data_IF_136198999523
#
_entry.id   IF_136198999523
#
_cell.length_a   1.000
_cell.length_b   1.000
_cell.length_c   1.000
_cell.angle_alpha   90.00
_cell.angle_beta   90.00
_cell.angle_gamma   90.00
#
_symmetry.space_group_name_H-M   'P 1'
#
loop_
_entity.id
_entity.type
_entity.pdbx_description
1 polymer ?
#
# COMPACT_ATOMS: atom_id res chain seq x y z
N UNK A 1 13.10 7.38 -6.75
CA UNK A 1 12.24 6.58 -6.03
C UNK A 1 11.74 7.79 -4.51
N UNK A 2 12.94 8.08 -4.04
CA UNK A 2 12.44 9.37 -3.36
C UNK A 2 11.57 10.17 -3.64
N UNK A 3 12.37 10.97 -5.03
CA UNK A 3 11.94 12.03 -5.20
C UNK A 3 10.57 11.98 -6.24
N UNK A 4 10.32 10.77 -6.53
CA UNK A 4 8.94 10.08 -7.04
C UNK A 4 8.19 9.88 -6.05
N UNK A 5 8.00 10.04 -4.40
CA UNK A 5 6.99 9.83 -3.87
C UNK A 5 6.32 11.63 -3.25
N UNK A 6 6.94 12.38 -3.46
CA UNK A 6 7.15 13.71 -2.95
C UNK A 6 5.83 14.29 -3.84
N UNK A 7 4.83 15.34 -2.72
CA UNK A 7 4.64 15.81 -3.44
C UNK A 7 4.52 17.28 -4.72
N UNK A 8 3.93 17.28 -5.87
CA UNK A 8 4.55 17.62 -7.26
C UNK A 8 4.12 19.32 -6.45
N UNK A 9 4.64 20.22 -7.06
CA UNK A 9 3.97 21.48 -6.95
C UNK A 9 2.82 21.83 -7.55
N UNK A 10 1.53 22.04 -6.99
CA UNK A 10 0.66 22.81 -7.48
C UNK A 10 -0.07 21.37 -7.45
N UNK A 11 0.07 20.15 -7.00
CA UNK A 11 -0.88 19.08 -6.62
C UNK A 11 -1.76 19.22 -5.46
N UNK A 12 -2.38 18.32 -5.06
CA UNK A 12 -2.77 18.22 -3.94
C UNK A 12 -2.83 17.08 -2.93
N UNK A 13 -2.57 16.68 -1.79
CA UNK A 13 -2.09 15.99 -1.13
C UNK A 13 -3.18 14.44 -1.92
N UNK A 14 -4.74 14.93 -1.55
CA UNK A 14 -5.63 14.13 -1.61
C UNK A 14 -5.41 13.35 -2.94
N UNK A 15 -5.07 14.19 -4.30
CA UNK A 15 -5.03 13.68 -5.97
C UNK A 15 -3.81 12.77 -5.80
N UNK A 16 -2.99 13.55 -5.12
CA UNK A 16 -1.48 12.62 -5.41
C UNK A 16 -1.27 11.17 -4.57
N UNK A 17 -1.97 10.83 -3.84
CA UNK A 17 -2.59 9.76 -2.42
C UNK A 17 -3.03 8.92 -3.56
N UNK A 18 -4.43 9.66 -4.13
CA UNK A 18 -5.35 9.00 -5.13
C UNK A 18 -4.65 8.04 -6.27
N UNK A 19 -4.11 9.35 -7.07
CA UNK A 19 -3.58 8.26 -7.96
C UNK A 19 -2.40 7.45 -7.30
N UNK A 20 -1.21 7.34 -6.45
CA UNK A 20 -0.84 6.58 -6.33
C UNK A 20 -1.16 5.09 -5.66
N UNK A 21 -2.38 5.42 -4.94
CA UNK A 21 -2.91 4.16 -4.72
C UNK A 21 -4.02 3.90 -5.62
N UNK A 22 -3.64 4.17 -6.81
CA UNK A 22 -4.37 3.36 -7.88
C UNK A 22 -3.23 2.38 -8.30
N UNK A 23 -2.00 3.42 -8.93
CA UNK A 23 -1.03 2.75 -9.13
C UNK A 23 -0.51 0.87 -8.08
N UNK A 24 -0.74 1.06 -7.03
CA UNK A 24 -0.07 0.63 -6.31
C UNK A 24 -0.88 -0.76 -6.04
N UNK A 25 -2.36 -0.76 -5.92
CA UNK A 25 -3.59 -1.85 -6.31
C UNK A 25 -3.31 -2.62 -7.59
N UNK A 26 -2.75 -1.72 -8.75
CA UNK A 26 -3.01 -2.41 -9.87
C UNK A 26 -1.43 -3.11 -9.86
N UNK A 27 -0.26 -2.81 -9.78
CA UNK A 27 1.06 -3.51 -9.43
C UNK A 27 0.86 -4.81 -8.48
N UNK A 28 -0.03 -4.71 -7.26
CA UNK A 28 0.35 -5.76 -6.27
C UNK A 28 -1.02 -6.68 -6.78
N UNK A 29 -2.45 -6.24 -7.48
CA UNK A 29 -2.95 -7.25 -8.16
C UNK A 29 -1.74 -7.73 -9.05
N UNK A 30 -1.46 -7.18 -10.54
CA UNK A 30 -1.13 -7.77 -11.33
C UNK A 30 0.17 -9.08 -10.85
N UNK A 31 0.85 -8.53 -9.92
CA UNK A 31 1.85 -9.36 -9.06
C UNK A 31 1.36 -10.74 -8.87
N UNK A 32 0.40 -10.49 -7.82
CA UNK A 32 -0.69 -11.33 -7.46
C UNK A 32 -1.18 -12.47 -7.95
N UNK A 33 -1.60 -11.43 -9.08
CA UNK A 33 -2.58 -12.61 -10.45
C UNK A 33 -1.46 -13.68 -11.10
N UNK A 34 -0.44 -13.88 -11.03
CA UNK A 34 0.55 -14.46 -11.70
C UNK A 34 0.90 -15.68 -10.49
N UNK A 35 0.73 -15.76 -9.28
CA UNK A 35 1.05 -16.71 -8.26
C UNK A 35 -0.23 -17.16 -7.39
N UNK A 36 -1.25 -16.69 -7.55
CA UNK A 36 -2.03 -17.02 -6.80
C UNK A 36 -2.92 -18.02 -7.03
N UNK A 37 -2.95 -19.40 -6.26
CA UNK A 37 -3.54 -20.64 -6.48
C UNK A 37 -5.06 -21.05 -6.73
N UNK A 38 -5.19 -21.61 -7.98
CA UNK A 38 -6.32 -21.81 -8.30
C UNK A 38 -7.49 -22.76 -6.55
N UNK A 39 -6.74 -23.45 -5.88
CA UNK A 39 -7.63 -24.12 -4.78
C UNK A 39 -7.40 -23.14 -3.48
N UNK A 40 -8.44 -23.01 -2.65
CA UNK A 40 -7.76 -22.35 -1.16
C UNK A 40 -7.31 -23.27 -0.59
N UNK A 41 -6.21 -22.65 0.34
CA UNK A 41 -6.00 -23.55 1.53
C UNK A 41 -6.42 -23.67 2.39
N UNK A 42 -6.50 -24.10 3.35
CA UNK A 42 -7.21 -24.42 4.73
C UNK A 42 -7.29 -23.30 5.61
N UNK A 43 -8.24 -23.01 6.45
CA UNK A 43 -8.53 -21.95 7.44
C UNK A 43 -7.30 -21.88 8.23
N UNK A 44 -6.78 -20.50 8.50
CA UNK A 44 -5.38 -20.29 8.90
C UNK A 44 -4.14 -20.37 8.51
N UNK A 45 -4.24 -20.83 7.31
CA UNK A 45 -2.84 -21.14 6.76
C UNK A 45 -2.58 -20.11 5.80
N UNK A 46 -1.05 -19.77 5.28
CA UNK A 46 -0.62 -18.64 4.16
C UNK A 46 -0.35 -17.40 4.67
N UNK A 47 -0.12 -17.41 6.14
CA UNK A 47 0.12 -16.05 6.44
C UNK A 47 1.11 -15.72 7.24
N UNK A 48 2.26 -14.83 7.28
CA UNK A 48 3.58 -14.35 8.03
C UNK A 48 3.64 -15.48 9.53
N UNK A 49 4.75 -15.49 9.91
CA UNK A 49 4.86 -16.56 11.03
C UNK A 49 4.61 -15.73 12.35
N UNK A 50 3.73 -16.40 13.43
CA UNK A 50 2.90 -15.75 13.94
C UNK A 50 2.18 -14.89 14.29
N UNK A 51 1.69 -14.76 12.80
CA UNK A 51 0.48 -13.68 12.90
C UNK A 51 -0.43 -14.49 11.95
N UNK A 52 -2.12 -14.02 12.13
CA UNK A 52 -2.80 -14.76 11.55
C UNK A 52 -4.22 -13.41 11.05
N UNK A 53 -4.80 -13.06 9.85
CA UNK A 53 -5.75 -12.27 9.65
C UNK A 53 -7.33 -12.54 9.76
N UNK A 54 -7.66 -11.90 10.57
CA UNK A 54 -9.01 -12.23 10.19
C UNK A 54 -9.67 -10.89 8.79
N UNK A 55 -10.76 -11.52 8.25
CA UNK A 55 -11.38 -10.68 7.56
C UNK A 55 -12.54 -9.88 8.33
N UNK A 56 -13.23 -8.89 7.67
CA UNK A 56 -14.23 -8.19 8.60
C UNK A 56 -14.52 -7.43 7.18
N UNK A 57 -16.12 -7.40 6.83
CA UNK A 57 -16.78 -7.37 5.78
C UNK A 57 -17.43 -5.64 6.68
N UNK A 58 -18.29 -5.13 5.33
CA UNK A 58 -18.74 -4.00 5.78
C UNK A 58 -19.71 -3.89 6.71
N UNK A 59 -20.51 -5.50 6.95
CA UNK A 59 -21.84 -5.78 7.53
C UNK A 59 -20.88 -5.62 9.47
N UNK A 60 -19.76 -5.57 9.37
CA UNK A 60 -19.03 -5.62 11.19
C UNK A 60 -19.08 -7.05 10.92
N UNK A 61 -19.07 -8.54 10.12
CA UNK A 61 -19.23 -9.82 10.64
C UNK A 61 -17.32 -9.86 10.58
N UNK A 62 -16.70 -10.64 11.41
CA UNK A 62 -15.23 -11.04 11.57
C UNK A 62 -15.13 -12.47 11.49
N UNK A 63 -14.86 -12.84 10.57
CA UNK A 63 -14.50 -14.59 9.68
C UNK A 63 -13.34 -14.71 9.90
N UNK A 64 -12.42 -15.98 10.10
CA UNK A 64 -11.53 -16.81 9.91
C UNK A 64 -11.22 -17.24 8.33
N UNK A 65 -10.12 -16.80 8.01
CA UNK A 65 -10.21 -16.88 6.46
C UNK A 65 -8.53 -17.64 6.28
N UNK A 66 -8.63 -18.18 4.95
CA UNK A 66 -6.59 -18.33 4.73
C UNK A 66 -6.16 -17.40 4.10
N UNK A 67 -4.92 -17.12 4.04
CA UNK A 67 -3.75 -15.89 3.56
C UNK A 67 -4.44 -15.63 2.10
N UNK A 68 -4.75 -16.85 0.99
CA UNK A 68 -5.20 -16.64 -0.25
C UNK A 68 -6.22 -15.88 -0.17
N UNK A 69 -7.71 -16.50 0.74
CA UNK A 69 -8.60 -15.83 0.18
C UNK A 69 -8.71 -14.41 1.40
N UNK A 70 -7.88 -14.26 2.16
CA UNK A 70 -7.92 -12.88 2.60
C UNK A 70 -7.06 -11.50 1.10
N UNK A 71 -6.24 -12.16 0.99
CA UNK A 71 -5.97 -11.37 -0.39
C UNK A 71 -6.57 -11.35 -1.51
N UNK A 72 -7.84 -12.51 -1.97
CA UNK A 72 -8.79 -12.13 -2.62
C UNK A 72 -9.78 -10.93 -2.40
N UNK A 73 -9.97 -11.08 -0.83
CA UNK A 73 -10.85 -10.35 -0.38
C UNK A 73 -10.63 -9.15 -0.62
N UNK A 74 -9.17 -8.42 0.26
CA UNK A 74 -8.75 -7.23 0.21
C UNK A 74 -8.60 -6.80 -1.04
N UNK A 75 -8.00 -7.61 -1.97
CA UNK A 75 -7.52 -6.88 -3.38
C UNK A 75 -9.37 -6.26 -3.78
N UNK A 76 -10.36 -7.42 -4.05
CA UNK A 76 -11.69 -7.19 -4.73
C UNK A 76 -12.29 -6.05 -3.73
N UNK A 77 -12.41 -5.91 -2.60
CA UNK A 77 -12.82 -4.94 -1.53
C UNK A 77 -12.37 -3.24 -2.05
N UNK A 78 -10.84 -3.38 -1.74
CA UNK A 78 -10.21 -2.15 -1.71
C UNK A 78 -10.46 -1.81 -3.88
N UNK A 79 -10.62 -2.56 -4.37
CA UNK A 79 -11.01 -2.39 -6.10
C UNK A 79 -12.43 -1.61 -6.08
N UNK A 80 -13.27 -2.31 -5.32
CA UNK A 80 -14.64 -1.61 -5.00
C UNK A 80 -15.03 -0.46 -4.13
N UNK A 81 -13.60 -0.36 -3.40
CA UNK A 81 -13.70 0.98 -2.79
C UNK A 81 -13.07 2.30 -3.50
N UNK A 82 -12.20 1.39 -4.65
CA UNK A 82 -11.53 3.18 -5.39
C UNK A 82 -12.61 3.22 -6.63
N UNK A 83 -13.42 2.04 -6.77
CA UNK A 83 -14.94 2.56 -8.05
C UNK A 83 -15.92 3.62 -7.20
N UNK A 84 -16.12 3.17 -5.87
CA UNK A 84 -16.90 4.48 -5.31
C UNK A 84 -16.87 5.91 -5.48
N UNK A 85 -17.66 6.56 -6.54
CA UNK A 85 -17.78 7.73 -6.87
C UNK A 85 -17.74 8.85 -5.61
N UNK A 86 -19.26 8.23 -4.24
CA UNK A 86 -18.72 8.83 -2.85
C UNK A 86 -17.21 9.19 -2.22
N UNK A 87 -16.18 8.41 -2.85
CA UNK A 87 -14.92 8.62 -1.91
C UNK A 87 -13.84 8.95 -3.37
N UNK A 88 -14.47 8.13 -4.43
CA UNK A 88 -13.30 8.79 -5.12
C UNK A 88 -14.18 9.31 -7.11
N UNK A 89 -14.28 10.45 -6.69
CA UNK A 89 -15.19 10.80 -7.50
C UNK A 89 -14.11 10.57 -8.97
N UNK A 90 -14.62 10.68 -10.46
CA UNK A 90 -14.06 10.65 -11.65
C UNK A 90 -14.50 11.83 -12.44
N UNK A 91 -14.87 13.19 -11.90
CA UNK A 91 -15.14 14.06 -12.33
C UNK A 91 -14.18 15.23 -12.57
N UNK A 92 -14.51 16.14 -13.59
CA UNK A 92 -13.15 16.97 -14.04
C UNK A 92 -13.25 18.18 -13.02
N UNK A 93 -14.69 18.48 -12.08
CA UNK A 93 -14.55 19.29 -10.88
C UNK A 93 -13.75 19.32 -10.03
N UNK A 94 -12.31 19.57 -10.18
CA UNK A 94 -11.40 19.89 -9.34
C UNK A 94 -11.64 20.44 -7.68
N UNK A 95 -13.01 21.56 -7.61
CA UNK A 95 -13.14 21.32 -5.93
C UNK A 95 -13.64 20.91 -5.64
N UNK A 96 -15.19 19.91 -6.19
CA UNK A 96 -15.39 18.74 -5.88
C UNK A 96 -14.60 17.79 -5.37
N UNK A 97 -13.74 17.02 -6.28
CA UNK A 97 -12.68 16.41 -5.31
C UNK A 97 -12.11 16.70 -4.48
N UNK A 98 -11.47 17.66 -4.42
CA UNK A 98 -10.39 18.16 -3.31
C UNK A 98 -11.36 18.46 -1.99
N UNK A 99 -12.50 18.81 -2.28
CA UNK A 99 -13.87 18.51 -1.07
C UNK A 99 -13.62 16.83 -0.34
N UNK A 100 -13.96 16.65 -1.32
CA UNK A 100 -13.84 14.82 -0.58
C UNK A 100 -12.76 14.23 0.21
N UNK A 101 -11.60 14.64 -0.81
CA UNK A 101 -10.24 13.77 -0.67
C UNK A 101 -9.60 15.02 0.69
N UNK A 102 -10.10 15.81 1.05
CA UNK A 102 -9.79 16.72 2.18
C UNK A 102 -10.34 15.84 3.43
N UNK A 103 -11.10 14.98 3.17
CA UNK A 103 -12.39 15.13 4.49
C UNK A 103 -11.44 13.96 5.31
N UNK A 104 -11.89 14.21 6.78
CA UNK A 104 -11.40 12.99 7.60
C UNK A 104 -11.83 11.66 6.93
N UNK A 105 -13.17 11.35 6.74
CA UNK A 105 -13.97 9.98 5.62
C UNK A 105 -13.14 9.41 4.74
N UNK A 106 -12.77 10.09 4.19
CA UNK A 106 -11.71 9.76 3.02
C UNK A 106 -10.18 9.38 3.46
N UNK A 107 -9.40 9.95 4.63
CA UNK A 107 -8.44 9.81 5.14
C UNK A 107 -8.67 8.87 6.11
N UNK A 108 -9.47 8.24 6.80
CA UNK A 108 -9.74 7.11 7.21
C UNK A 108 -9.77 6.03 6.63
N UNK A 109 -10.73 6.13 5.50
CA UNK A 109 -10.79 4.63 4.20
C UNK A 109 -9.38 4.71 3.57
N UNK A 110 -8.58 5.74 3.41
CA UNK A 110 -7.21 5.60 2.45
C UNK A 110 -6.52 4.74 3.60
N UNK A 111 -6.55 5.14 4.71
CA UNK A 111 -5.92 4.27 5.59
C UNK A 111 -5.78 2.45 6.15
N UNK A 112 -6.95 2.45 5.94
CA UNK A 112 -7.99 1.35 6.01
C UNK A 112 -7.37 0.56 4.44
N UNK A 113 -7.62 1.29 3.88
CA UNK A 113 -6.78 0.23 2.32
C UNK A 113 -5.00 0.37 2.22
N UNK A 114 -4.13 1.19 2.54
CA UNK A 114 -2.63 0.95 2.40
C UNK A 114 -2.83 -0.07 3.77
N UNK A 115 -3.29 -0.16 5.23
CA UNK A 115 -3.22 -1.09 5.91
C UNK A 115 -3.25 -2.44 5.53
N UNK A 116 -4.28 -2.68 4.78
CA UNK A 116 -4.72 -4.35 4.42
C UNK A 116 -4.06 -4.39 3.21
N UNK A 117 -3.53 -3.83 2.34
CA UNK A 117 -2.96 -3.61 0.82
C UNK A 117 -1.36 -4.19 1.52
N UNK A 118 -0.65 -3.42 2.50
CA UNK A 118 0.43 -3.82 3.60
C UNK A 118 0.30 -5.67 3.87
N UNK A 119 -0.53 -6.15 4.68
CA UNK A 119 -0.95 -7.29 5.03
C UNK A 119 -1.12 -8.01 3.62
N UNK A 120 -1.66 -7.84 2.24
CA UNK A 120 -1.50 -8.14 1.30
C UNK A 120 0.11 -8.35 0.95
N UNK A 121 0.98 -7.63 1.08
CA UNK A 121 2.46 -7.61 0.52
C UNK A 121 3.06 -8.76 1.33
N UNK A 122 2.96 -9.05 3.01
CA UNK A 122 3.25 -9.78 4.16
C UNK A 122 2.87 -10.89 3.37
N UNK A 123 1.80 -11.69 3.14
CA UNK A 123 1.58 -12.58 2.87
C UNK A 123 2.08 -13.05 1.52
N UNK A 124 2.34 -12.03 0.27
CA UNK A 124 2.95 -12.58 -1.03
C UNK A 124 4.48 -12.39 -0.51
N UNK A 125 5.15 -11.97 0.23
CA UNK A 125 6.59 -12.11 0.97
C UNK A 125 6.40 -13.03 1.15
N UNK A 126 5.79 -13.55 2.28
CA UNK A 126 6.41 -14.60 3.31
C UNK A 126 5.55 -16.15 2.35
N UNK A 127 4.92 -16.09 1.75
CA UNK A 127 4.03 -17.84 1.15
C UNK A 127 4.39 -17.55 -0.44
N UNK A 128 4.50 -16.31 -1.24
CA UNK A 128 5.25 -16.60 -2.95
C UNK A 128 6.65 -16.40 -3.08
N UNK A 129 6.93 -16.12 -2.74
CA UNK A 129 8.11 -15.89 -2.65
C UNK A 129 9.58 -16.63 -3.59
N UNK A 130 9.01 -17.74 -3.46
CA UNK A 130 9.96 -18.58 -4.47
C UNK A 130 9.14 -19.46 -5.25
N UNK A 131 8.16 -18.76 -5.78
CA UNK A 131 7.18 -18.97 -6.61
C UNK A 131 8.05 -17.65 -7.52
N UNK A 132 7.62 -16.71 -7.04
CA UNK A 132 7.77 -15.22 -7.78
C UNK A 132 9.73 -15.07 -8.00
N UNK A 133 10.51 -15.80 -7.35
CA UNK A 133 11.57 -16.53 -7.79
C UNK A 133 11.60 -16.83 -9.11
N UNK A 134 11.41 -17.54 -9.08
CA UNK A 134 10.91 -19.06 -10.11
C UNK A 134 10.56 -18.18 -11.68
N UNK A 135 9.58 -17.39 -11.22
CA UNK A 135 9.04 -16.82 -12.42
C UNK A 135 9.68 -15.33 -12.46
N UNK A 136 10.82 -14.92 -12.14
CA UNK A 136 11.62 -13.88 -12.52
C UNK A 136 11.03 -12.37 -11.90
N UNK A 137 10.15 -12.34 -11.17
CA UNK A 137 9.09 -11.20 -10.96
C UNK A 137 9.88 -10.70 -9.29
N UNK A 138 10.31 -10.88 -8.39
CA UNK A 138 11.16 -10.69 -7.39
C UNK A 138 11.60 -9.12 -7.10
N UNK A 139 12.26 -8.74 -8.25
CA UNK A 139 12.52 -7.26 -8.93
C UNK A 139 11.55 -6.28 -9.08
N UNK A 140 10.54 -6.65 -9.23
CA UNK A 140 9.36 -6.06 -9.59
C UNK A 140 8.66 -5.99 -7.99
N UNK A 141 8.59 -6.74 -7.22
CA UNK A 141 8.07 -7.39 -6.45
C UNK A 141 9.19 -6.00 -5.28
N UNK A 142 9.96 -6.19 -5.44
CA UNK A 142 10.84 -5.16 -4.47
C UNK A 142 10.73 -3.68 -4.46
N UNK A 143 10.64 -3.66 -5.74
CA UNK A 143 10.99 -2.04 -6.49
C UNK A 143 9.03 -1.66 -6.00
N UNK A 144 8.52 -2.05 -6.82
CA UNK A 144 6.84 -1.80 -5.99
C UNK A 144 6.97 -1.83 -4.62
N UNK A 145 7.17 -2.54 -3.94
CA UNK A 145 7.11 -2.79 -2.79
C UNK A 145 7.80 -1.71 -1.79
N UNK A 146 9.39 -1.47 -2.08
CA UNK A 146 10.01 -0.12 -1.89
C UNK A 146 9.17 0.97 -2.25
N UNK A 147 8.13 1.18 -3.52
CA UNK A 147 8.21 2.36 -3.38
C UNK A 147 6.58 2.77 -2.97
N UNK A 148 6.24 1.65 -2.00
CA UNK A 148 4.56 1.93 -1.04
C UNK A 148 5.30 2.39 -0.01
N UNK A 149 6.55 1.82 0.55
CA UNK A 149 7.04 1.59 1.99
C UNK A 149 7.54 3.06 1.89
N UNK A 150 8.00 4.13 1.33
CA UNK A 150 8.49 5.49 1.09
C UNK A 150 7.30 6.12 0.70
N UNK A 151 6.31 6.10 0.34
CA UNK A 151 4.80 6.42 -0.35
C UNK A 151 4.17 6.63 1.30
N UNK A 152 4.42 5.29 1.93
CA UNK A 152 4.04 5.63 3.28
C UNK A 152 4.16 6.39 4.32
N UNK A 153 5.70 6.17 4.71
CA UNK A 153 6.36 7.24 5.42
C UNK A 153 6.27 8.87 4.78
N UNK A 154 6.27 9.00 3.87
CA UNK A 154 5.67 10.43 2.98
C UNK A 154 4.88 10.84 4.11
N UNK A 155 3.75 9.90 3.41
CA UNK A 155 2.39 10.54 4.16
C UNK A 155 1.37 10.10 5.21
N UNK A 156 2.80 9.18 5.70
CA UNK A 156 2.17 8.78 7.29
C UNK A 156 0.87 8.16 7.11
N UNK A 157 0.96 7.04 6.31
CA UNK A 157 -0.26 5.94 5.87
C UNK A 157 -0.35 4.92 6.44
N UNK A 158 0.58 4.74 7.23
CA UNK A 158 0.90 3.31 8.15
C UNK A 158 1.75 3.81 9.03
N UNK A 159 1.21 2.75 10.36
CA UNK A 159 1.99 3.12 11.87
C UNK A 159 3.19 1.84 11.62
N UNK A 160 3.74 2.33 12.48
CA UNK A 160 5.49 0.95 12.63
C UNK A 160 5.11 0.17 13.09
N UNK A 161 4.11 0.02 14.16
CA UNK A 161 3.63 -0.93 14.87
C UNK A 161 3.06 -1.98 13.48
N UNK A 162 2.31 -1.56 12.27
CA UNK A 162 1.26 -2.21 11.46
C UNK A 162 2.67 -2.55 10.45
N UNK A 163 3.52 -2.18 10.70
CA UNK A 163 5.01 -2.61 9.30
C UNK A 163 5.55 -3.57 10.25
N UNK A 164 5.72 -3.82 11.06
CA UNK A 164 6.58 -4.79 12.26
C UNK A 164 6.70 -6.16 11.98
N UNK A 165 5.25 -6.39 11.21
CA UNK A 165 5.61 -7.73 10.40
C UNK A 165 6.22 -8.44 9.30
N UNK A 166 7.05 -7.35 8.73
CA UNK A 166 8.10 -7.14 7.61
C UNK A 166 8.86 -6.25 7.91
N UNK A 167 9.70 -6.12 9.57
CA UNK A 167 10.37 -5.28 9.37
C UNK A 167 11.81 -5.50 9.36
N UNK A 168 12.54 -7.05 9.13
CA UNK A 168 13.76 -7.50 8.24
C UNK A 168 13.54 -6.67 6.69
N UNK A 169 12.44 -6.50 5.94
CA UNK A 169 12.28 -6.00 4.85
C UNK A 169 12.35 -4.62 4.50
N UNK A 170 11.46 -3.77 5.74
CA UNK A 170 11.16 -2.25 6.22
C UNK A 170 12.09 -1.50 6.70
N UNK A 171 12.83 -2.49 7.72
CA UNK A 171 13.86 -1.17 8.40
C UNK A 171 14.59 -0.57 7.18
N UNK A 172 15.29 -1.45 6.36
CA UNK A 172 16.55 -1.16 5.66
C UNK A 172 16.06 0.10 4.70
N UNK A 173 14.48 -0.34 4.02
CA UNK A 173 14.12 0.83 3.16
C UNK A 173 13.72 1.85 4.15
N UNK A 174 12.97 2.25 5.67
CA UNK A 174 13.38 2.74 6.16
C UNK A 174 14.50 4.34 6.30
N UNK A 175 15.65 3.06 6.57
CA UNK A 175 16.96 4.01 6.82
C UNK A 175 17.11 4.92 5.39
N UNK A 176 17.02 4.09 4.39
CA UNK A 176 17.34 4.81 3.14
C UNK A 176 16.66 5.85 2.22
N UNK A 177 15.27 5.93 3.26
CA UNK A 177 14.21 6.90 2.95
C UNK A 177 14.74 8.23 3.94
N UNK A 178 14.97 7.97 5.20
CA UNK A 178 15.11 8.69 5.89
C UNK A 178 16.59 9.73 5.69
N UNK A 179 17.96 8.96 5.08
CA UNK A 179 18.82 9.34 4.15
C UNK A 179 18.69 9.91 3.57
N UNK A 180 17.89 9.94 2.68
CA UNK A 180 17.77 10.44 1.57
C UNK A 180 17.04 11.84 1.77
N UNK A 181 15.86 11.86 2.60
CA UNK A 181 15.44 13.17 2.96
C UNK A 181 16.21 13.95 3.77
N UNK A 182 17.21 13.72 4.67
CA UNK A 182 17.69 14.10 5.02
C UNK A 182 18.64 15.01 4.44
N UNK A 183 19.22 14.19 2.96
CA UNK A 183 19.99 14.75 2.55
C UNK A 183 19.61 15.87 1.06
N UNK A 184 18.28 16.10 1.08
CA UNK A 184 17.27 16.38 0.51
C UNK A 184 17.30 18.04 1.30
N UNK A 185 16.48 17.70 2.65
CA UNK A 185 16.46 19.36 3.07
C UNK A 185 17.95 19.92 3.48
N UNK A 186 19.15 18.95 3.56
CA UNK A 186 20.16 19.65 3.86
C UNK A 186 20.49 20.83 2.20
N UNK A 187 20.56 20.12 1.36
CA UNK A 187 20.24 20.75 -0.42
C UNK A 187 19.55 21.89 -0.59
N UNK A 188 18.44 21.95 -0.16
CA UNK A 188 17.01 23.23 -0.07
C UNK A 188 17.78 24.20 1.15
N UNK A 189 17.86 24.25 1.94
CA UNK A 189 18.62 24.63 2.82
C UNK A 189 19.94 25.43 2.15
N UNK A 190 20.39 25.23 1.39
CA UNK A 190 21.93 25.66 0.92
C UNK A 190 21.72 26.28 0.11
N UNK A 191 20.78 26.07 -0.81
CA UNK A 191 20.74 26.52 -2.52
C UNK A 191 19.37 28.14 -1.76
N UNK A 192 18.95 28.26 -0.44
CA UNK A 192 18.10 29.16 -0.06
C UNK A 192 18.96 30.38 0.50
N UNK A 193 20.81 30.11 0.68
CA UNK A 193 21.43 31.13 1.35
C UNK A 193 22.26 31.48 -0.19
N UNK A 194 21.91 31.83 -1.44
CA UNK A 194 22.77 32.62 -2.61
C UNK A 194 21.37 33.54 -3.13
#
# INVERSE_FOLDING_TARGET
MYDTCKLPRGETCGAWVVVNLVDFLTDISSIYSVVRPSVLPPLGTGFPAGVEYKWSSSTGSIRRVSGVEYCNLVLSWASSTLNDESMFPNDDDEELCNSIWNSKAFAKVVGQVFKRVFRVWAIIYTTFFDTLKTVGLTKSLNSCFKHFIYFSLEFQLLQDSEMAVLDVLVRPIKEQYTKADFEHKRKSEKGKRY
#
